data_IF_735142821831
#
_entry.id   IF_735142821831
#
_cell.length_a   1.000
_cell.length_b   1.000
_cell.length_c   1.000
_cell.angle_alpha   90.00
_cell.angle_beta   90.00
_cell.angle_gamma   90.00
#
_symmetry.space_group_name_H-M   'P 1'
#
loop_
_entity.id
_entity.type
_entity.pdbx_description
1 polymer ?
#
# COMPACT_ATOMS: atom_id res chain seq x y z
N UNK A 1 5.93 -4.93 5.82
CA UNK A 1 4.51 -4.66 4.88
C UNK A 1 4.85 -3.29 3.83
N UNK A 2 4.75 -3.48 2.70
CA UNK A 2 4.44 -2.10 1.69
C UNK A 2 3.46 -1.64 2.26
N UNK A 3 3.41 -0.50 2.31
CA UNK A 3 2.32 0.46 2.78
C UNK A 3 1.41 0.87 1.47
N UNK A 4 0.54 0.25 0.99
CA UNK A 4 -0.73 0.22 -0.02
C UNK A 4 -1.10 1.20 -0.26
N UNK A 5 -0.17 2.09 -1.13
CA UNK A 5 -0.29 3.15 -1.57
C UNK A 5 0.81 3.29 -2.94
N UNK A 6 0.84 2.88 -3.80
CA UNK A 6 1.49 2.62 -5.36
C UNK A 6 0.58 3.30 -6.26
N UNK A 7 1.71 4.23 -6.83
CA UNK A 7 1.39 4.60 -8.53
C UNK A 7 2.19 4.06 -9.32
N UNK A 8 1.76 3.40 -10.30
CA UNK A 8 2.37 2.83 -11.41
C UNK A 8 2.19 3.30 -12.84
N UNK A 9 3.07 3.12 -13.73
CA UNK A 9 3.36 2.99 -15.11
C UNK A 9 2.57 2.00 -15.98
N UNK A 10 1.93 1.66 -16.92
CA UNK A 10 1.42 1.23 -17.58
C UNK A 10 2.49 -0.14 -17.66
N UNK A 11 3.76 -0.38 -17.64
CA UNK A 11 4.67 -1.35 -17.83
C UNK A 11 4.54 -1.96 -16.09
N UNK A 12 3.62 -1.90 -15.10
CA UNK A 12 3.33 -2.91 -14.48
C UNK A 12 2.62 -3.68 -15.11
N UNK A 13 1.66 -3.79 -15.56
CA UNK A 13 0.69 -5.22 -16.85
C UNK A 13 1.82 -6.33 -17.10
N UNK A 14 2.86 -5.98 -17.89
CA UNK A 14 4.13 -6.54 -18.83
C UNK A 14 4.63 -7.34 -17.14
N UNK A 15 5.21 -6.63 -16.32
CA UNK A 15 5.40 -7.57 -15.00
C UNK A 15 4.73 -8.60 -14.70
N UNK A 16 3.18 -7.71 -14.63
CA UNK A 16 2.46 -9.30 -13.78
C UNK A 16 1.84 -10.23 -14.58
N UNK A 17 2.24 -10.11 -15.69
CA UNK A 17 2.22 -11.53 -16.81
C UNK A 17 3.49 -12.63 -16.42
N UNK A 18 4.36 -11.99 -16.02
CA UNK A 18 5.67 -12.31 -15.89
C UNK A 18 5.82 -12.95 -14.29
N UNK A 19 4.93 -12.74 -13.29
CA UNK A 19 5.28 -13.05 -12.66
C UNK A 19 4.32 -14.48 -12.00
N UNK A 20 5.68 -15.45 -11.16
CA UNK A 20 4.97 -16.88 -11.03
C UNK A 20 4.38 -16.89 -9.37
N UNK A 21 3.80 -18.11 -9.93
CA UNK A 21 2.77 -18.53 -7.95
C UNK A 21 4.45 -18.61 -7.00
N UNK A 22 3.55 -17.42 -5.83
CA UNK A 22 4.38 -18.05 -4.64
C UNK A 22 3.96 -19.33 -3.87
N UNK A 23 4.37 -18.94 -2.70
CA UNK A 23 4.63 -20.67 -2.16
C UNK A 23 3.25 -21.07 -1.77
N UNK A 24 2.30 -20.01 -1.96
CA UNK A 24 0.79 -19.55 -1.30
C UNK A 24 0.34 -20.18 -2.51
N UNK A 25 0.46 -20.10 -3.61
CA UNK A 25 -0.33 -20.26 -5.06
C UNK A 25 -0.71 -18.73 -5.37
N UNK A 26 -0.35 -17.88 -4.91
CA UNK A 26 -0.53 -16.49 -5.16
C UNK A 26 0.06 -15.65 -6.08
N UNK A 27 -0.34 -14.78 -7.09
CA UNK A 27 0.59 -14.16 -7.71
C UNK A 27 0.68 -12.50 -7.31
N UNK A 28 2.14 -12.44 -6.49
CA UNK A 28 2.00 -10.91 -5.56
C UNK A 28 2.83 -9.92 -6.70
N UNK A 29 2.31 -9.02 -6.19
CA UNK A 29 2.65 -7.51 -6.85
C UNK A 29 3.80 -7.29 -6.32
N UNK A 30 4.57 -7.32 -5.42
CA UNK A 30 5.89 -7.35 -4.55
C UNK A 30 6.52 -7.76 -5.61
N UNK A 31 6.47 -8.88 -6.79
CA UNK A 31 7.45 -10.01 -7.31
C UNK A 31 7.06 -8.99 -8.82
N UNK A 32 5.94 -8.38 -8.81
CA UNK A 32 6.14 -7.12 -10.19
C UNK A 32 6.88 -6.04 -10.03
N UNK A 33 6.86 -6.04 -9.04
CA UNK A 33 7.19 -4.34 -8.83
C UNK A 33 9.24 -5.12 -8.85
N UNK A 34 9.42 -5.94 -8.24
CA UNK A 34 11.13 -6.29 -8.06
C UNK A 34 11.40 -6.73 -9.75
N UNK A 35 10.81 -7.63 -10.68
CA UNK A 35 11.01 -7.33 -12.04
C UNK A 35 11.24 -6.24 -12.70
N UNK A 36 10.79 -5.05 -12.51
CA UNK A 36 10.57 -3.62 -13.19
C UNK A 36 11.57 -2.94 -12.42
N UNK A 37 12.17 -3.24 -10.82
CA UNK A 37 13.58 -3.15 -10.74
C UNK A 37 14.46 -3.95 -11.05
N UNK A 38 14.64 -4.67 -11.42
CA UNK A 38 15.60 -5.39 -11.85
C UNK A 38 15.60 -4.99 -13.48
N UNK A 39 15.08 -4.79 -14.59
CA UNK A 39 14.83 -4.41 -15.47
C UNK A 39 15.17 -2.78 -15.74
N UNK A 40 15.80 -2.59 -14.05
CA UNK A 40 16.53 -1.13 -14.53
C UNK A 40 15.56 0.29 -14.61
N UNK A 41 14.19 -0.23 -14.15
CA UNK A 41 13.09 1.08 -14.00
C UNK A 41 13.56 1.90 -12.94
N UNK A 42 12.83 3.18 -12.48
CA UNK A 42 13.40 3.85 -11.99
C UNK A 42 12.04 3.41 -10.82
N UNK A 43 12.25 3.61 -9.79
CA UNK A 43 11.42 3.63 -8.29
C UNK A 43 11.60 4.67 -7.24
N UNK A 44 10.67 5.41 -7.05
CA UNK A 44 10.46 6.34 -6.01
C UNK A 44 9.98 5.75 -4.84
N UNK A 45 10.49 5.47 -3.52
CA UNK A 45 10.04 5.23 -2.40
C UNK A 45 9.56 7.05 -1.92
N UNK A 46 8.16 7.41 -2.04
CA UNK A 46 8.26 8.77 -1.17
C UNK A 46 7.50 8.69 0.46
N UNK A 47 8.21 9.06 1.16
CA UNK A 47 7.57 8.89 2.67
C UNK A 47 6.27 10.51 2.56
N UNK A 48 5.20 9.50 3.44
CA UNK A 48 3.76 10.50 3.51
C UNK A 48 4.23 10.99 5.17
N UNK A 49 3.60 11.92 5.67
CA UNK A 49 3.48 13.00 6.48
C UNK A 49 1.78 12.20 7.09
N UNK A 50 1.45 12.44 8.51
CA UNK A 50 0.67 11.77 9.00
C UNK A 50 0.49 10.28 9.41
N UNK A 51 -0.48 10.00 9.68
CA UNK A 51 -1.23 8.13 10.05
C UNK A 51 -1.57 7.85 9.41
N UNK A 52 -1.13 6.09 9.76
CA UNK A 52 -1.42 5.14 8.79
C UNK A 52 -2.23 3.89 10.16
N UNK A 53 -3.34 3.66 9.72
CA UNK A 53 -3.63 2.29 9.85
C UNK A 53 -4.20 1.17 9.15
N UNK A 54 -3.83 -0.09 9.56
CA UNK A 54 -3.74 -1.35 8.94
C UNK A 54 -5.09 -2.03 9.28
N UNK A 55 -6.26 -1.83 8.72
CA UNK A 55 -7.83 -2.56 8.97
C UNK A 55 -8.19 -3.61 8.44
N UNK A 56 -7.23 -4.50 8.61
CA UNK A 56 -6.98 -5.78 7.99
C UNK A 56 -7.41 -6.42 9.07
N UNK A 57 -7.73 -5.92 10.72
CA UNK A 57 -8.01 -6.35 11.91
C UNK A 57 -9.32 -5.22 12.27
N UNK A 58 -10.15 -6.17 13.08
CA UNK A 58 -11.22 -5.60 13.70
C UNK A 58 -10.77 -4.79 14.78
N UNK A 59 -9.68 -4.71 15.58
CA UNK A 59 -9.42 -3.96 16.30
C UNK A 59 -8.32 -2.74 16.23
N UNK A 60 -8.52 -2.93 14.95
CA UNK A 60 -7.47 -2.18 14.62
C UNK A 60 -8.57 -0.43 13.46
N UNK A 61 -9.47 -1.64 12.56
CA UNK A 61 -10.36 -0.67 12.44
C UNK A 61 -11.25 0.68 13.31
N UNK A 62 -11.66 -0.20 14.88
CA UNK A 62 -11.93 0.60 15.82
C UNK A 62 -11.46 1.66 16.15
N UNK A 63 -9.91 0.93 16.23
CA UNK A 63 -8.57 2.41 16.62
C UNK A 63 -8.75 3.07 16.06
N UNK A 64 -8.86 2.80 13.92
CA UNK A 64 -9.19 3.87 12.64
C UNK A 64 -10.63 4.77 13.18
N UNK A 65 -11.35 4.49 13.33
CA UNK A 65 -12.62 5.23 13.57
C UNK A 65 -12.61 6.10 14.44
N UNK A 66 -12.07 5.25 16.01
CA UNK A 66 -12.12 6.28 17.52
C UNK A 66 -11.59 7.83 16.91
N UNK A 67 -10.62 7.34 15.67
CA UNK A 67 -9.05 8.93 15.66
C UNK A 67 -9.86 9.39 14.81
N UNK A 68 -10.62 9.12 14.02
CA UNK A 68 -11.44 9.77 12.89
C UNK A 68 -12.22 10.65 13.45
N UNK A 69 -13.04 10.08 14.56
CA UNK A 69 -13.79 11.12 15.13
C UNK A 69 -13.63 12.34 16.23
N UNK A 70 -12.33 11.85 16.57
CA UNK A 70 -11.56 12.49 17.23
C UNK A 70 -11.22 14.27 16.76
N UNK A 71 -10.48 13.79 15.44
CA UNK A 71 -10.05 14.59 14.19
C UNK A 71 -11.41 16.03 14.10
N UNK A 72 -12.57 15.41 13.93
CA UNK A 72 -13.78 15.72 13.24
C UNK A 72 -14.22 16.95 14.68
N UNK A 73 -13.74 16.03 15.97
CA UNK A 73 -14.37 16.98 16.78
C UNK A 73 -13.60 18.40 17.17
N UNK A 74 -12.26 17.71 16.83
CA UNK A 74 -11.30 19.32 16.87
C UNK A 74 -11.83 20.11 16.13
N UNK A 75 -12.20 19.72 15.26
CA UNK A 75 -12.36 20.63 13.68
C UNK A 75 -13.73 21.11 13.49
N UNK A 76 -14.85 20.87 14.77
CA UNK A 76 -16.01 21.60 14.91
C UNK A 76 -16.13 22.06 16.04
N UNK A 77 -15.00 22.25 17.43
CA UNK A 77 -14.66 23.12 18.58
C UNK A 77 -14.81 24.29 17.63
N UNK A 78 -13.58 24.45 16.71
CA UNK A 78 -12.99 25.87 16.11
C UNK A 78 -14.02 26.70 15.34
#
# INVERSE_FOLDING_TARGET
MMTGFDTFTPAIFHACHLVQPSDRGEYELSDAIDLLIESGRTIDAIRMDGWRIDVGYPEDRDKAEQRLQAEQKEATVE
#
